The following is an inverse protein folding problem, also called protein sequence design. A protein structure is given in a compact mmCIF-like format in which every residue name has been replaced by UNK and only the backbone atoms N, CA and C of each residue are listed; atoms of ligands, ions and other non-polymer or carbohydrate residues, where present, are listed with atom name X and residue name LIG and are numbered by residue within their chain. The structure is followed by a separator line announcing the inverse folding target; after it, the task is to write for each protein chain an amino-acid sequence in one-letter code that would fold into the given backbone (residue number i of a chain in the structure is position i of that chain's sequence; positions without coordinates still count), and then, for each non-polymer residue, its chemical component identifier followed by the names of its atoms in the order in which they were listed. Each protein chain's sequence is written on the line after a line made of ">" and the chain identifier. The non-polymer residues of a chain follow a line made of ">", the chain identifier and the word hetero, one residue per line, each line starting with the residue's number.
data_IF_733190685652
#
_entry.id   IF_733190685652
#
_cell.length_a   1.000
_cell.length_b   1.000
_cell.length_c   1.000
_cell.angle_alpha   90.00
_cell.angle_beta   90.00
_cell.angle_gamma   90.00
#
_symmetry.space_group_name_H-M   'P 1'
#
loop_
_entity.id
_entity.type
_entity.pdbx_description
1 polymer ?
#
# COMPACT_ATOMS: atom_id res chain seq x y z
N UNK A 1 -34.53 -18.29 45.25
CA UNK A 1 -34.19 -18.76 44.24
C UNK A 1 -33.38 -18.39 43.59
N UNK A 2 -32.07 -18.64 43.97
CA UNK A 2 -30.54 -17.39 43.15
C UNK A 2 -30.38 -17.69 41.56
N UNK A 3 -30.38 -17.33 40.67
CA UNK A 3 -29.51 -17.16 39.90
C UNK A 3 -29.41 -15.79 38.59
N UNK A 4 -27.70 -15.24 39.14
CA UNK A 4 -27.37 -14.14 38.42
C UNK A 4 -27.65 -14.26 36.68
N UNK A 5 -28.21 -13.16 36.06
CA UNK A 5 -27.70 -12.48 35.27
C UNK A 5 -26.34 -11.94 34.71
N UNK A 6 -25.35 -13.02 34.77
CA UNK A 6 -23.90 -13.00 34.41
C UNK A 6 -23.63 -12.56 32.76
N UNK A 7 -23.49 -10.90 32.81
CA UNK A 7 -21.90 -10.52 32.06
C UNK A 7 -22.44 -10.85 30.47
N UNK A 8 -23.07 -10.05 29.61
CA UNK A 8 -22.79 -9.43 28.24
C UNK A 8 -21.13 -8.93 28.05
N UNK A 9 -20.42 -9.91 27.98
CA UNK A 9 -18.95 -9.16 27.44
C UNK A 9 -19.02 -8.88 26.02
N UNK A 10 -18.96 -7.05 26.21
CA UNK A 10 -18.94 -6.71 24.74
C UNK A 10 -17.37 -6.94 24.41
N UNK A 11 -17.15 -7.89 23.32
CA UNK A 11 -15.77 -8.12 22.89
C UNK A 11 -15.81 -6.70 22.12
N UNK A 12 -14.99 -5.41 22.51
CA UNK A 12 -13.92 -4.82 22.23
C UNK A 12 -12.48 -5.17 21.50
N UNK A 13 -13.19 -6.10 20.02
CA UNK A 13 -12.16 -6.62 19.27
C UNK A 13 -10.97 -5.16 19.21
N UNK A 14 -9.21 -5.54 18.84
CA UNK A 14 -8.42 -4.69 18.63
C UNK A 14 -8.78 -3.38 17.52
N UNK A 15 -9.00 -3.07 17.93
CA UNK A 15 -8.90 -1.57 16.89
C UNK A 15 -7.17 -1.62 16.54
N UNK A 16 -7.05 -2.14 15.60
CA UNK A 16 -5.65 -2.03 14.96
C UNK A 16 -5.46 -0.71 14.42
N UNK A 17 -4.56 -0.01 14.71
CA UNK A 17 -4.22 1.75 14.11
C UNK A 17 -3.98 1.16 12.92
N UNK A 18 -5.07 1.91 12.20
CA UNK A 18 -4.55 1.69 10.31
C UNK A 18 -3.30 2.23 10.17
N UNK A 19 -2.15 1.26 9.62
CA UNK A 19 -0.90 1.67 8.96
C UNK A 19 -0.86 2.53 7.25
N UNK A 20 -0.31 3.29 7.29
CA UNK A 20 -0.55 4.17 5.67
C UNK A 20 0.75 3.38 4.89
N UNK A 21 0.21 2.44 3.87
CA UNK A 21 1.34 1.92 2.95
C UNK A 21 1.03 3.11 1.63
N UNK A 22 2.44 4.07 1.45
CA UNK A 22 2.31 4.53 0.08
C UNK A 22 2.53 3.52 -0.95
N UNK A 23 1.75 3.76 -2.02
CA UNK A 23 2.26 3.19 -3.52
C UNK A 23 2.25 4.33 -4.61
N UNK A 24 3.93 4.07 -5.31
CA UNK A 24 4.23 5.39 -6.38
C UNK A 24 3.81 4.57 -7.60
N UNK A 25 3.55 5.28 -8.62
CA UNK A 25 3.45 4.92 -10.41
C UNK A 25 2.21 3.67 -10.41
N UNK A 26 1.25 3.74 -9.57
CA UNK A 26 -0.14 3.20 -9.79
C UNK A 26 -0.57 3.62 -10.71
N UNK A 27 -0.72 3.49 -11.78
CA UNK A 27 -1.86 3.96 -12.81
C UNK A 27 -3.23 3.62 -12.90
N UNK A 28 -4.48 4.20 -13.14
CA UNK A 28 -5.52 3.94 -12.79
C UNK A 28 -5.64 2.65 -13.67
N UNK A 29 -5.84 1.63 -13.06
CA UNK A 29 -6.31 0.50 -14.05
C UNK A 29 -7.46 -0.38 -12.96
N UNK A 30 -8.48 -0.89 -13.77
CA UNK A 30 -9.64 -1.49 -12.67
C UNK A 30 -8.67 -2.90 -12.21
N UNK A 31 -8.19 -4.04 -12.57
CA UNK A 31 -6.87 -4.88 -11.74
C UNK A 31 -6.28 -4.52 -10.45
N UNK A 32 -5.74 -3.13 -11.24
CA UNK A 32 -4.47 -3.00 -9.63
C UNK A 32 -5.77 -2.73 -8.61
N UNK A 33 -6.84 -1.64 -8.65
CA UNK A 33 -8.09 -1.35 -7.88
C UNK A 33 -8.51 -2.10 -7.38
N UNK A 34 -8.73 -3.53 -8.11
CA UNK A 34 -8.99 -4.89 -7.39
C UNK A 34 -7.99 -5.73 -6.44
N UNK A 35 -6.91 -5.80 -6.84
CA UNK A 35 -6.05 -6.15 -6.52
C UNK A 35 -5.84 -5.07 -4.74
N UNK A 36 -5.83 -3.50 -4.86
CA UNK A 36 -5.40 -3.38 -3.70
C UNK A 36 -6.58 -3.73 -2.74
N UNK A 37 -7.86 -3.62 -3.12
CA UNK A 37 -9.03 -3.78 -2.46
C UNK A 37 -9.05 -5.32 -1.61
N UNK A 38 -8.66 -5.93 -2.51
CA UNK A 38 -8.29 -7.57 -1.94
C UNK A 38 -7.13 -7.40 -0.70
N UNK A 39 -6.11 -6.60 -1.00
CA UNK A 39 -5.16 -6.73 -0.19
C UNK A 39 -5.46 -5.90 1.13
N UNK A 40 -6.34 -5.00 1.14
CA UNK A 40 -7.10 -4.14 2.69
C UNK A 40 -7.75 -5.28 2.93
N UNK A 41 -8.70 -5.91 2.14
CA UNK A 41 -9.95 -7.03 2.71
C UNK A 41 -8.83 -8.15 3.83
N UNK A 42 -7.58 -8.51 2.73
CA UNK A 42 -6.69 -9.27 3.78
C UNK A 42 -5.67 -8.96 4.39
N UNK A 43 -5.41 -7.61 4.81
CA UNK A 43 -4.99 -7.13 5.85
C UNK A 43 -5.58 -5.52 6.39
N UNK A 44 -6.49 -6.05 7.19
CA UNK A 44 -7.48 -4.47 7.57
C UNK A 44 -6.32 -3.40 8.88
N UNK A 45 -5.30 -3.63 8.76
CA UNK A 45 -4.34 -2.77 9.40
C UNK A 45 -3.66 -1.84 7.85
N UNK A 46 -3.71 -2.53 7.00
CA UNK A 46 -2.89 -1.70 6.00
C UNK A 46 -4.07 -0.55 5.45
N UNK A 47 -3.76 0.88 4.79
CA UNK A 47 -4.69 1.29 4.42
C UNK A 47 -3.72 1.86 2.89
N UNK A 48 -4.13 1.42 1.73
CA UNK A 48 -2.94 1.84 0.53
C UNK A 48 -3.33 3.32 -0.45
N UNK A 49 -2.73 3.94 -0.11
CA UNK A 49 -2.65 5.44 -0.48
C UNK A 49 -1.82 5.31 -1.79
N UNK A 50 -2.67 5.68 -2.92
CA UNK A 50 -1.85 5.64 -4.22
C UNK A 50 -1.62 7.05 -4.75
N UNK A 51 -0.39 7.88 -4.42
CA UNK A 51 -0.18 9.04 -4.67
C UNK A 51 -0.55 9.38 -5.90
N UNK A 52 -1.07 9.87 -6.46
CA UNK A 52 -2.00 10.56 -7.68
C UNK A 52 -0.93 11.92 -8.55
N UNK A 53 0.23 12.19 -7.46
CA UNK A 53 0.59 13.79 -8.23
C UNK A 53 1.91 13.29 -9.22
N UNK A 54 1.82 12.38 -9.74
CA UNK A 54 2.70 12.44 -11.47
C UNK A 54 1.41 11.91 -12.73
N UNK A 55 1.40 12.01 -13.45
CA UNK A 55 0.32 11.77 -14.77
C UNK A 55 0.70 10.77 -15.04
N UNK A 56 0.48 9.35 -14.14
CA UNK A 56 0.13 7.64 -14.25
C UNK A 56 1.68 7.15 -14.63
N UNK A 57 2.97 7.74 -14.30
CA UNK A 57 4.36 7.50 -14.50
C UNK A 57 4.99 7.99 -13.34
N UNK A 58 5.84 6.66 -12.93
CA UNK A 58 7.07 7.18 -12.31
C UNK A 58 7.81 8.23 -12.15
N UNK A 59 7.91 8.98 -11.33
CA UNK A 59 8.66 10.23 -11.45
C UNK A 59 10.25 9.87 -11.37
N UNK A 60 11.55 9.35 -12.02
CA UNK A 60 12.95 9.20 -11.17
C UNK A 60 13.13 10.31 -10.08
N UNK A 61 13.13 11.61 -10.73
CA UNK A 61 13.45 12.77 -10.08
C UNK A 61 12.79 12.53 -8.21
N UNK A 62 11.45 12.75 -8.51
CA UNK A 62 10.69 12.28 -6.62
C UNK A 62 11.31 11.28 -6.21
N UNK A 63 11.41 9.64 -6.67
CA UNK A 63 12.07 8.47 -6.28
C UNK A 63 13.32 9.05 -5.71
N UNK A 64 14.41 9.52 -6.26
CA UNK A 64 15.83 9.94 -5.98
C UNK A 64 15.66 11.37 -4.52
N UNK A 65 15.01 11.63 -5.03
CA UNK A 65 15.11 13.38 -4.11
C UNK A 65 14.06 12.19 -2.48
N UNK A 66 13.40 11.15 -2.64
CA UNK A 66 12.80 10.87 -2.04
C UNK A 66 13.70 10.17 -0.57
N UNK A 67 14.57 8.87 -1.54
CA UNK A 67 15.50 8.19 -0.82
C UNK A 67 17.03 9.23 -0.40
N UNK A 68 17.45 9.79 -1.27
CA UNK A 68 18.60 10.85 -0.48
C UNK A 68 17.54 11.89 0.65
N UNK A 69 16.45 11.71 0.77
CA UNK A 69 15.80 12.59 1.88
C UNK A 69 15.32 11.69 2.69
N UNK A 70 15.11 10.31 2.39
CA UNK A 70 15.15 9.38 3.65
C UNK A 70 14.16 9.02 3.78
N UNK A 71 13.08 9.19 2.92
CA UNK A 71 11.45 9.25 2.75
C UNK A 71 11.03 8.84 1.61
N UNK A 72 11.77 7.47 1.44
CA UNK A 72 10.84 6.77 -0.16
C UNK A 72 9.18 5.89 0.59
N UNK A 73 8.59 5.72 -0.45
CA UNK A 73 7.50 5.13 -1.13
C UNK A 73 7.83 3.47 0.08
N UNK A 74 6.88 2.62 0.02
CA UNK A 74 7.12 1.65 0.58
C UNK A 74 6.60 0.93 -0.47
N UNK A 75 5.90 1.50 -1.73
CA UNK A 75 5.89 0.74 -3.05
C UNK A 75 6.10 1.20 -4.06
N UNK A 76 7.31 0.91 -5.18
CA UNK A 76 7.47 1.30 -6.22
C UNK A 76 6.99 0.72 -7.41
N UNK A 77 5.98 0.41 -7.88
CA UNK A 77 5.85 0.07 -9.08
C UNK A 77 6.18 0.98 -10.50
N UNK A 78 7.30 0.18 -11.33
CA UNK A 78 8.23 0.55 -12.10
C UNK A 78 8.15 -0.12 -13.38
N UNK A 79 7.60 0.38 -14.73
CA UNK A 79 8.29 -0.39 -15.85
C UNK A 79 9.66 -1.47 -16.01
N UNK A 80 9.35 -2.26 -16.67
CA UNK A 80 10.72 -3.35 -16.45
C UNK A 80 11.95 -2.51 -17.38
N UNK A 81 11.44 -1.39 -18.22
CA UNK A 81 12.76 -0.69 -19.30
C UNK A 81 12.98 0.32 -18.66
N UNK A 82 12.66 0.61 -16.78
CA UNK A 82 13.49 1.64 -16.76
C UNK A 82 14.51 1.24 -15.69
N UNK A 83 14.48 -0.20 -15.40
CA UNK A 83 15.28 -0.88 -14.96
C UNK A 83 16.34 -1.50 -15.57
N UNK A 84 17.53 -1.05 -16.12
CA UNK A 84 18.37 -1.51 -17.19
C UNK A 84 18.56 -2.95 -17.33
N UNK A 85 18.68 -3.14 -18.77
CA UNK A 85 19.16 -4.52 -19.52
C UNK A 85 20.12 -4.38 -19.47
N UNK A 86 21.05 -5.05 -19.63
CA UNK A 86 22.52 -5.22 -20.61
C UNK A 86 21.95 -5.56 -21.86
N UNK A 87 22.67 -5.33 -22.90
CA UNK A 87 22.54 -5.44 -24.03
C UNK A 87 23.66 -6.58 -24.57
N UNK A 88 24.48 -7.05 -23.57
CA UNK A 88 25.35 -8.28 -23.88
C UNK A 88 25.55 -9.31 -23.87
N UNK A 89 23.67 -9.91 -23.92
CA UNK A 89 23.28 -10.95 -23.88
C UNK A 89 22.70 -11.40 -25.17
N UNK A 90 23.28 -11.21 -26.39
CA UNK A 90 22.90 -11.79 -27.91
C UNK A 90 23.55 -12.24 -28.68
#
# INVERSE_FOLDING_TARGET
>A
MTRALLFSLLLAGPTLATQELIAWGAWRNRGLEAAFRQFELEHPEWELTTSAASSGRMDPQKLMCAIAGGSPPALLIQDRFSVGSSPSDN
#
